data_IF_993863718048
#
_entry.id   IF_993863718048
#
_cell.length_a   1.000
_cell.length_b   1.000
_cell.length_c   1.000
_cell.angle_alpha   90.00
_cell.angle_beta   90.00
_cell.angle_gamma   90.00
#
_symmetry.space_group_name_H-M   'P 1'
#
loop_
_entity.id
_entity.type
_entity.pdbx_description
1 polymer ?
#
# COMPACT_ATOMS: atom_id res chain seq x y z
N UNK A 1 1.77 17.08 -11.93
CA UNK A 1 2.02 15.80 -11.29
C UNK A 1 1.55 16.19 -10.14
N UNK A 2 1.78 17.08 -9.52
CA UNK A 2 1.14 17.83 -7.74
C UNK A 2 -0.54 17.64 -8.06
N UNK A 3 -1.20 18.64 -9.13
CA UNK A 3 -2.65 18.35 -9.18
C UNK A 3 -3.69 17.04 -9.47
N UNK A 4 -2.73 16.02 -9.89
CA UNK A 4 -3.68 14.42 -10.20
C UNK A 4 -3.45 13.96 -8.54
N UNK A 5 -2.41 14.27 -8.34
CA UNK A 5 -2.31 13.89 -6.40
C UNK A 5 -2.83 14.54 -5.63
N UNK A 6 -3.10 15.81 -5.75
CA UNK A 6 -4.23 16.62 -4.83
C UNK A 6 -5.23 15.91 -5.20
N UNK A 7 -5.64 16.15 -6.04
CA UNK A 7 -6.92 15.54 -6.62
C UNK A 7 -7.38 14.49 -6.21
N UNK A 8 -6.37 13.45 -6.20
CA UNK A 8 -7.06 11.93 -5.58
C UNK A 8 -7.25 12.07 -4.04
N UNK A 9 -5.99 12.76 -3.23
CA UNK A 9 -6.26 13.16 -2.02
C UNK A 9 -7.38 13.84 -1.57
N UNK A 10 -7.89 14.78 -2.50
CA UNK A 10 -9.39 15.54 -2.23
C UNK A 10 -10.46 14.77 -2.30
N UNK A 11 -10.23 13.48 -3.00
CA UNK A 11 -11.12 13.13 -3.36
C UNK A 11 -11.55 11.77 -2.16
N UNK A 12 -10.51 11.45 -1.82
CA UNK A 12 -10.33 10.17 -0.71
C UNK A 12 -10.20 10.64 0.84
N UNK A 13 -10.11 12.24 0.99
CA UNK A 13 -9.34 12.09 2.65
C UNK A 13 -11.08 13.14 3.14
N UNK A 14 -11.46 11.64 3.26
CA UNK A 14 -13.09 12.25 4.25
C UNK A 14 -13.26 10.43 5.61
N UNK A 15 -13.97 10.60 6.37
CA UNK A 15 -14.05 9.35 7.52
C UNK A 15 -14.57 8.37 6.26
N UNK A 16 -14.12 7.11 6.35
CA UNK A 16 -14.58 5.90 5.31
C UNK A 16 -14.92 4.92 5.79
N UNK A 17 -15.36 5.08 7.20
CA UNK A 17 -15.78 3.73 8.69
C UNK A 17 -16.93 3.06 7.72
N UNK A 18 -16.42 1.84 7.89
CA UNK A 18 -18.10 0.83 7.31
C UNK A 18 -19.42 0.96 8.21
N UNK A 19 -19.53 1.48 9.27
CA UNK A 19 -20.94 1.65 9.77
C UNK A 19 -20.67 3.03 10.28
N UNK A 20 -20.21 4.05 11.07
CA UNK A 20 -20.43 5.58 11.19
C UNK A 20 -20.67 6.59 9.78
N UNK A 21 -19.72 5.97 8.52
CA UNK A 21 -20.02 6.69 7.34
C UNK A 21 -19.89 5.88 6.01
N UNK A 22 -20.86 4.86 5.54
CA UNK A 22 -20.63 3.88 4.77
C UNK A 22 -21.17 4.39 3.45
N UNK A 23 -21.26 5.44 3.51
CA UNK A 23 -21.81 6.35 2.30
C UNK A 23 -20.26 6.67 1.90
N UNK A 24 -20.07 7.54 2.70
CA UNK A 24 -18.18 7.78 1.87
C UNK A 24 -17.02 6.90 1.53
N UNK A 25 -17.80 5.37 2.37
CA UNK A 25 -16.44 4.32 2.43
C UNK A 25 -17.36 4.17 0.54
N UNK A 26 -18.47 3.94 0.31
CA UNK A 26 -18.81 3.46 -0.73
C UNK A 26 -18.53 4.20 -2.30
N UNK A 27 -18.31 5.81 -1.83
CA UNK A 27 -17.48 7.32 -2.63
C UNK A 27 -16.03 6.57 -2.82
N UNK A 28 -15.22 6.61 -1.60
CA UNK A 28 -13.98 6.28 -2.07
C UNK A 28 -13.81 5.19 -3.39
N UNK A 29 -14.62 3.76 -2.93
CA UNK A 29 -14.84 2.40 -3.86
C UNK A 29 -15.09 2.76 -5.03
N UNK A 30 -16.00 3.77 -5.47
CA UNK A 30 -16.63 4.06 -6.90
C UNK A 30 -15.84 4.90 -7.26
N UNK A 31 -14.79 6.00 -6.52
CA UNK A 31 -14.14 6.89 -7.04
C UNK A 31 -12.62 6.10 -7.59
N UNK A 32 -12.25 5.06 -6.86
CA UNK A 32 -10.86 4.02 -7.22
C UNK A 32 -11.50 3.17 -8.15
N UNK A 33 -12.40 2.59 -8.20
CA UNK A 33 -12.96 1.94 -9.62
C UNK A 33 -13.16 2.80 -10.51
N UNK A 34 -13.53 4.24 -11.07
CA UNK A 34 -13.74 5.11 -12.00
C UNK A 34 -12.09 5.54 -12.37
N UNK A 35 -10.88 5.90 -11.75
CA UNK A 35 -9.76 6.03 -11.61
C UNK A 35 -9.20 5.11 -12.04
N UNK A 36 -9.27 3.84 -11.98
CA UNK A 36 -8.81 2.61 -12.67
C UNK A 36 -9.09 2.69 -14.35
N UNK A 37 -10.76 2.92 -14.15
CA UNK A 37 -10.97 2.42 -15.80
C UNK A 37 -10.25 3.97 -16.52
N UNK A 38 -10.11 4.80 -16.07
CA UNK A 38 -9.67 6.19 -16.61
C UNK A 38 -8.19 6.02 -16.94
N UNK A 39 -7.41 5.32 -16.77
CA UNK A 39 -6.07 4.84 -16.73
C UNK A 39 -5.84 3.68 -17.67
N UNK A 40 -7.22 3.32 -18.02
CA UNK A 40 -7.39 1.76 -19.06
C UNK A 40 -7.09 0.34 -18.13
N UNK A 41 -7.61 0.52 -16.91
CA UNK A 41 -7.09 -0.98 -15.87
C UNK A 41 -8.72 -1.77 -16.37
N UNK A 42 -8.72 -3.19 -16.32
CA UNK A 42 -9.41 -3.95 -15.90
C UNK A 42 -10.27 -3.41 -14.89
N UNK A 43 -11.18 -3.09 -14.19
CA UNK A 43 -11.66 -3.66 -13.21
C UNK A 43 -12.65 -4.60 -12.90
N UNK A 44 -12.23 -5.06 -11.76
CA UNK A 44 -12.93 -6.19 -10.76
C UNK A 44 -13.41 -5.44 -9.54
N UNK A 45 -14.04 -6.60 -9.05
CA UNK A 45 -14.27 -6.30 -7.48
C UNK A 45 -14.69 -8.01 -7.01
N UNK A 46 -13.66 -8.10 -5.51
CA UNK A 46 -13.48 -8.89 -5.04
C UNK A 46 -14.67 -8.87 -3.64
N UNK A 47 -15.72 -9.25 -3.38
CA UNK A 47 -16.65 -9.43 -2.99
C UNK A 47 -16.06 -10.70 -1.44
N UNK A 48 -16.61 -10.29 -0.24
CA UNK A 48 -16.37 -11.16 0.75
C UNK A 48 -17.14 -10.52 1.81
N UNK A 49 -17.72 -11.59 2.39
CA UNK A 49 -18.77 -11.49 3.82
C UNK A 49 -18.25 -10.98 4.75
N UNK A 50 -18.52 -9.82 5.78
CA UNK A 50 -17.80 -9.59 7.21
C UNK A 50 -19.11 -8.44 7.92
N UNK A 51 -18.97 -8.24 9.19
CA UNK A 51 -19.66 -8.12 9.66
C UNK A 51 -20.98 -7.55 9.48
N UNK A 52 -21.64 -8.90 9.24
CA UNK A 52 -23.35 -8.82 8.87
C UNK A 52 -23.53 -8.34 7.60
N UNK A 53 -22.32 -8.09 6.54
CA UNK A 53 -22.80 -7.15 5.09
C UNK A 53 -21.69 -7.76 4.09
N UNK A 54 -22.00 -7.42 2.94
CA UNK A 54 -20.81 -7.60 2.19
C UNK A 54 -20.07 -6.59 1.64
N UNK A 55 -18.74 -6.69 1.91
CA UNK A 55 -17.86 -5.58 0.87
C UNK A 55 -17.04 -5.96 -0.07
N UNK A 56 -16.36 -5.39 -0.35
CA UNK A 56 -15.57 -5.40 -2.17
C UNK A 56 -13.73 -5.35 -1.77
N UNK A 57 -13.50 -5.36 -2.06
CA UNK A 57 -11.99 -5.27 -2.53
C UNK A 57 -12.11 -4.42 -3.90
N UNK A 58 -11.30 -3.30 -3.94
CA UNK A 58 -11.42 -3.16 -6.02
C UNK A 58 -10.40 -3.64 -6.59
N UNK A 59 -10.23 -3.97 -7.53
CA UNK A 59 -9.18 -4.25 -8.57
C UNK A 59 -9.10 -3.77 -9.64
N UNK A 60 -7.74 -3.21 -9.98
CA UNK A 60 -7.04 -2.58 -11.54
C UNK A 60 -6.45 -3.73 -11.65
N UNK A 61 -6.57 -4.30 -12.97
CA UNK A 61 -5.95 -5.25 -13.37
C UNK A 61 -5.28 -4.73 -14.99
N UNK A 62 -3.57 -4.27 -14.69
CA UNK A 62 -3.07 -4.46 -16.10
C UNK A 62 -1.87 -5.19 -16.63
N UNK A 63 -2.39 -5.70 -17.86
CA UNK A 63 -1.90 -7.00 -18.67
C UNK A 63 -0.53 -6.14 -19.43
N UNK A 64 0.35 -7.43 -19.68
CA UNK A 64 1.76 -7.00 -20.27
C UNK A 64 1.04 -6.48 -21.99
N UNK A 65 1.01 -5.71 -22.45
CA UNK A 65 0.98 -5.45 -24.13
C UNK A 65 1.32 -6.84 -25.02
N UNK A 66 2.03 -7.99 -24.70
CA UNK A 66 2.56 -9.00 -25.25
C UNK A 66 2.31 -10.03 -24.19
N UNK A 67 1.92 -10.88 -24.33
CA UNK A 67 2.44 -11.87 -24.03
C UNK A 67 3.16 -12.78 -24.25
N UNK A 68 4.72 -12.25 -23.64
CA UNK A 68 5.74 -13.34 -24.54
C UNK A 68 5.27 -14.57 -24.80
N UNK A 69 6.14 -15.19 -25.88
CA UNK A 69 5.62 -16.89 -25.77
C UNK A 69 5.83 -17.68 -25.52
N UNK A 70 6.58 -17.17 -23.82
CA UNK A 70 7.26 -17.76 -22.60
C UNK A 70 6.21 -17.84 -21.65
N UNK A 71 6.22 -18.64 -20.55
CA UNK A 71 5.35 -19.08 -19.51
C UNK A 71 5.24 -17.84 -18.76
N UNK A 72 4.15 -17.11 -18.50
CA UNK A 72 3.77 -15.67 -18.17
C UNK A 72 3.92 -16.21 -16.64
N UNK A 73 4.99 -14.83 -16.19
CA UNK A 73 5.36 -14.47 -15.23
C UNK A 73 4.22 -14.27 -13.95
N UNK A 74 4.04 -15.15 -12.73
CA UNK A 74 2.96 -14.37 -11.61
C UNK A 74 2.70 -13.24 -11.48
N UNK A 75 1.59 -12.31 -11.38
CA UNK A 75 1.28 -11.34 -11.10
C UNK A 75 2.12 -10.64 -10.33
N UNK A 76 2.38 -9.05 -9.90
CA UNK A 76 2.79 -8.40 -8.64
C UNK A 76 1.33 -7.78 -8.50
N UNK A 77 1.21 -7.54 -7.26
CA UNK A 77 0.38 -6.88 -6.62
C UNK A 77 0.74 -5.88 -5.79
N UNK A 78 -0.04 -4.92 -6.17
CA UNK A 78 0.35 -3.25 -5.43
C UNK A 78 -1.07 -3.06 -4.27
N UNK A 79 -1.47 -3.13 -3.36
CA UNK A 79 -2.10 -2.71 -2.44
C UNK A 79 -2.09 -1.57 -1.38
N UNK A 80 -3.54 -0.95 -1.50
CA UNK A 80 -3.60 0.07 0.14
C UNK A 80 -4.95 0.48 0.61
N UNK A 81 -5.22 0.08 1.74
CA UNK A 81 -6.95 0.04 2.12
C UNK A 81 -7.58 1.48 2.04
N UNK A 82 -8.46 1.27 1.68
CA UNK A 82 -9.23 2.78 1.25
C UNK A 82 -10.87 2.71 2.88
N UNK A 83 -10.93 1.94 3.48
CA UNK A 83 -11.50 2.16 5.03
C UNK A 83 -10.42 2.98 6.09
N UNK A 84 -11.66 3.84 7.14
CA UNK A 84 -11.00 4.30 8.04
C UNK A 84 -11.28 3.60 9.07
N UNK A 85 -10.75 4.34 10.74
CA UNK A 85 -11.36 4.49 11.87
C UNK A 85 -11.92 5.26 11.56
N UNK A 86 -13.18 5.41 12.89
CA UNK A 86 -14.27 6.13 13.07
C UNK A 86 -13.25 7.66 13.26
N UNK A 87 -14.30 8.85 13.14
CA UNK A 87 -13.82 10.14 13.43
C UNK A 87 -12.41 10.58 13.02
N UNK A 88 -12.25 9.83 11.81
CA UNK A 88 -11.06 10.67 11.44
C UNK A 88 -10.96 10.66 9.85
N UNK A 89 -10.60 11.58 9.40
CA UNK A 89 -10.18 11.64 7.58
C UNK A 89 -9.69 10.96 7.23
N UNK A 90 -8.71 10.30 7.72
CA UNK A 90 -7.68 9.20 7.22
C UNK A 90 -6.55 10.22 5.61
N UNK A 91 -5.66 10.78 6.34
CA UNK A 91 -5.54 11.72 4.95
C UNK A 91 -4.07 10.94 4.58
N UNK A 92 -3.55 10.37 5.70
CA UNK A 92 -2.30 9.83 5.59
C UNK A 92 -2.29 8.30 6.08
N UNK A 93 -3.50 8.13 7.08
CA UNK A 93 -4.30 6.21 6.96
C UNK A 93 -5.74 6.63 6.29
N UNK A 94 -5.82 5.94 4.96
CA UNK A 94 -4.49 5.60 4.19
C UNK A 94 -4.53 6.13 2.80
N UNK A 95 -5.34 7.60 2.51
CA UNK A 95 -5.46 8.43 1.07
C UNK A 95 -4.04 8.54 0.69
N UNK A 96 -2.99 8.76 1.52
CA UNK A 96 -1.90 8.33 1.04
C UNK A 96 -0.95 7.67 0.52
N UNK A 97 -1.32 6.40 0.99
CA UNK A 97 -1.49 5.20 0.04
C UNK A 97 -1.81 4.70 -1.40
N UNK A 98 -3.58 4.94 -1.28
CA UNK A 98 -4.31 4.89 -2.16
C UNK A 98 -3.73 5.82 -2.89
N UNK A 99 -3.78 6.97 -3.07
CA UNK A 99 -3.27 8.08 -4.10
C UNK A 99 -2.00 7.69 -4.42
N UNK A 100 -0.51 7.18 -4.13
CA UNK A 100 0.62 6.82 -4.57
C UNK A 100 0.38 5.38 -5.34
N UNK A 101 -0.82 4.57 -5.03
CA UNK A 101 -1.19 3.57 -5.77
C UNK A 101 -1.64 3.82 -7.03
N UNK A 102 -2.70 5.25 -7.03
CA UNK A 102 -3.52 5.70 -7.94
C UNK A 102 -2.09 5.95 -9.05
N UNK A 103 -1.58 7.02 -8.37
CA UNK A 103 -0.39 7.68 -9.62
C UNK A 103 0.71 6.41 -10.12
N UNK A 104 0.89 5.44 -9.26
CA UNK A 104 1.76 4.49 -9.59
C UNK A 104 0.49 3.58 -11.07
N UNK A 105 -0.57 3.55 -10.55
CA UNK A 105 -1.07 3.08 -12.09
C UNK A 105 -1.54 3.68 -13.07
N UNK A 106 -0.99 5.34 -12.83
CA UNK A 106 -1.19 5.93 -14.31
C UNK A 106 0.11 6.09 -14.71
N UNK A 107 0.98 5.97 -14.46
CA UNK A 107 2.64 6.00 -14.31
C UNK A 107 2.89 4.50 -15.72
N UNK A 108 1.86 3.67 -15.18
CA UNK A 108 2.47 1.77 -15.45
C UNK A 108 1.79 1.83 -16.74
N UNK A 109 0.24 2.92 -17.19
CA UNK A 109 -0.30 2.57 -18.27
C UNK A 109 0.56 2.58 -19.62
N UNK A 110 1.34 2.97 -19.93
CA UNK A 110 1.68 2.83 -21.15
C UNK A 110 3.14 2.22 -20.98
N UNK A 111 3.60 1.76 -19.78
CA UNK A 111 4.90 0.81 -19.46
C UNK A 111 5.45 -0.45 -20.19
N UNK A 112 6.22 -1.04 -20.90
CA UNK A 112 6.21 -2.48 -21.09
C UNK A 112 6.55 -2.88 -19.90
N UNK A 113 5.67 -3.70 -19.95
CA UNK A 113 5.43 -4.56 -18.31
C UNK A 113 5.92 -6.14 -18.81
N UNK A 114 6.72 -7.03 -18.30
CA UNK A 114 6.88 -8.51 -17.72
C UNK A 114 5.75 -9.32 -17.41
N UNK A 115 5.27 -8.77 -16.02
CA UNK A 115 4.02 -9.56 -15.28
C UNK A 115 2.64 -8.31 -15.77
N UNK A 116 1.64 -9.28 -14.96
CA UNK A 116 0.45 -8.74 -14.92
C UNK A 116 0.84 -8.05 -13.73
N UNK A 117 0.15 -6.66 -13.09
CA UNK A 117 -0.48 -6.24 -11.64
C UNK A 117 -1.26 -5.82 -11.46
N UNK A 118 -1.68 -6.41 -10.27
CA UNK A 118 -3.03 -6.26 -9.87
C UNK A 118 -2.91 -4.97 -8.88
N UNK A 119 -3.34 -3.60 -8.81
CA UNK A 119 -3.80 -3.04 -7.95
C UNK A 119 -5.08 -2.77 -7.21
N UNK A 120 -4.59 -3.14 -5.90
CA UNK A 120 -6.23 -3.68 -5.02
C UNK A 120 -6.18 -2.50 -4.24
N UNK A 121 -7.31 -1.80 -4.36
CA UNK A 121 -7.97 -1.38 -2.85
C UNK A 121 -8.72 -2.24 -2.18
N UNK A 122 -8.00 -2.53 -0.65
CA UNK A 122 -8.45 -3.37 -0.26
C UNK A 122 -9.63 -2.19 0.74
N UNK A 123 -10.45 -3.32 1.42
CA UNK A 123 -11.91 -2.68 2.60
C UNK A 123 -11.33 -3.74 3.73
N UNK A 124 -11.42 -2.94 4.97
CA UNK A 124 -11.86 -3.39 6.08
C UNK A 124 -10.42 -3.43 6.71
N UNK A 125 -9.65 -2.88 6.37
CA UNK A 125 -8.36 -3.13 7.25
C UNK A 125 -7.78 -2.43 8.30
N UNK A 126 -8.82 -1.95 8.76
CA UNK A 126 -9.12 -1.19 9.99
C UNK A 126 -9.78 -2.39 10.88
N UNK A 127 -10.47 -2.96 10.46
CA UNK A 127 -11.15 -4.20 10.81
C UNK A 127 -10.95 -5.69 10.73
N UNK A 128 -9.31 -5.64 11.75
CA UNK A 128 -8.29 -6.89 11.53
C UNK A 128 -8.23 -7.17 10.13
N UNK A 129 -7.74 -6.82 8.76
CA UNK A 129 -7.34 -7.08 7.86
C UNK A 129 -8.34 -7.69 7.03
N UNK A 130 -10.05 -7.71 7.32
CA UNK A 130 -10.93 -8.43 6.99
C UNK A 130 -10.90 -8.77 5.13
N UNK A 131 -10.58 -7.55 4.35
CA UNK A 131 -10.35 -7.47 2.91
C UNK A 131 -9.15 -8.18 2.27
N UNK A 132 -7.79 -7.86 3.32
CA UNK A 132 -7.12 -8.60 2.63
C UNK A 132 -6.79 -10.04 2.47
N UNK A 133 -7.10 -10.48 3.89
CA UNK A 133 -7.19 -11.85 4.62
C UNK A 133 -8.13 -12.56 3.56
N UNK A 134 -9.95 -12.14 3.57
CA UNK A 134 -10.12 -12.57 2.16
C UNK A 134 -9.93 -12.85 0.91
N UNK A 135 -8.88 -11.79 0.30
CA UNK A 135 -8.28 -11.81 -0.99
C UNK A 135 -7.27 -12.88 -0.70
N UNK A 136 -6.07 -12.95 -0.08
CA UNK A 136 -5.30 -13.85 0.36
C UNK A 136 -5.64 -15.20 0.31
N UNK A 137 -6.66 -15.77 0.96
CA UNK A 137 -7.40 -16.90 1.32
C UNK A 137 -8.02 -17.06 -0.18
N UNK A 138 -8.38 -16.36 -1.35
CA UNK A 138 -8.75 -16.81 -2.49
C UNK A 138 -8.11 -17.08 -3.27
N UNK A 139 -6.80 -16.16 -3.39
CA UNK A 139 -5.44 -16.61 -4.37
C UNK A 139 -5.15 -18.11 -3.48
N UNK A 140 -5.18 -18.53 -2.22
CA UNK A 140 -4.58 -19.64 -1.63
C UNK A 140 -5.52 -20.70 -2.22
N UNK A 141 -7.11 -21.09 -2.19
CA UNK A 141 -7.92 -21.52 -2.66
C UNK A 141 -7.99 -21.95 -4.11
N UNK A 142 -7.45 -20.82 -5.22
CA UNK A 142 -7.31 -20.64 -6.53
C UNK A 142 -6.43 -21.51 -6.58
N UNK A 143 -5.02 -21.93 -5.83
CA UNK A 143 -3.54 -22.03 -6.11
C UNK A 143 -2.54 -20.90 -6.72
N UNK A 144 -3.27 -20.32 -7.04
CA UNK A 144 -2.21 -18.98 -7.75
C UNK A 144 -1.25 -18.28 -7.02
N UNK A 145 -0.79 -18.67 -8.11
CA UNK A 145 0.69 -17.80 -7.36
C UNK A 145 1.11 -16.42 -7.66
N UNK A 146 2.15 -15.99 -7.22
CA UNK A 146 2.05 -14.54 -7.27
C UNK A 146 3.57 -13.97 -6.88
N UNK A 147 4.23 -13.14 -7.74
CA UNK A 147 5.81 -12.64 -7.49
C UNK A 147 5.56 -12.11 -6.13
N UNK A 148 4.72 -11.76 -5.49
CA UNK A 148 4.38 -10.82 -4.22
C UNK A 148 3.50 -9.66 -4.25
N UNK A 149 3.22 -9.14 -2.83
CA UNK A 149 2.65 -7.42 -2.75
C UNK A 149 3.35 -6.98 -2.17
N UNK A 150 3.20 -5.71 -2.89
CA UNK A 150 3.90 -4.52 -2.26
C UNK A 150 2.58 -3.40 -1.61
N UNK A 151 2.72 -3.43 -0.37
CA UNK A 151 1.49 -2.68 0.76
C UNK A 151 1.75 -1.67 0.70
N UNK A 152 0.96 -0.09 0.75
CA UNK A 152 1.22 0.95 0.89
C UNK A 152 0.44 1.52 2.38
N UNK A 153 1.37 1.69 2.74
CA UNK A 153 0.66 1.93 4.43
C UNK A 153 0.72 2.92 5.49
N UNK A 154 0.20 4.45 5.03
CA UNK A 154 0.54 5.67 5.11
C UNK A 154 1.95 5.60 5.16
N UNK A 155 1.78 6.87 3.89
CA UNK A 155 3.27 6.89 3.03
C UNK A 155 3.49 8.36 2.98
N UNK A 156 2.61 9.48 3.64
CA UNK A 156 2.76 10.80 3.24
C UNK A 156 3.00 11.79 4.36
N UNK A 157 3.67 11.40 5.46
CA UNK A 157 4.16 11.86 6.16
C UNK A 157 5.48 12.38 6.33
N UNK A 158 6.42 13.02 6.79
CA UNK A 158 7.38 13.17 7.12
C UNK A 158 7.98 14.47 7.89
N UNK A 159 8.86 14.28 8.51
CA UNK A 159 9.70 15.48 9.14
C UNK A 159 10.69 15.49 9.48
N UNK A 160 11.79 16.76 9.21
CA UNK A 160 13.33 17.12 8.90
C UNK A 160 13.79 16.99 10.55
N UNK A 161 13.12 17.35 11.68
CA UNK A 161 13.11 17.39 12.90
C UNK A 161 13.67 16.59 13.92
N UNK A 162 15.23 16.74 14.35
CA UNK A 162 15.67 15.59 14.97
C UNK A 162 15.00 15.25 16.29
N UNK A 163 14.80 13.84 16.46
CA UNK A 163 13.88 12.90 17.40
C UNK A 163 12.43 13.01 17.00
N UNK A 164 12.18 13.27 15.65
CA UNK A 164 10.75 13.32 14.68
C UNK A 164 9.85 11.51 14.87
N UNK A 165 11.42 11.04 14.69
CA UNK A 165 11.09 9.70 14.92
C UNK A 165 11.50 8.28 16.13
N UNK A 166 10.47 7.94 16.44
CA UNK A 166 10.05 6.78 17.39
C UNK A 166 10.20 5.35 17.11
N UNK A 167 10.47 4.47 18.05
CA UNK A 167 10.85 2.77 17.34
C UNK A 167 10.12 1.94 18.72
N UNK A 168 9.44 1.02 18.11
CA UNK A 168 9.22 -0.12 18.78
C UNK A 168 10.19 -0.46 19.88
N UNK A 169 10.27 -0.78 21.18
CA UNK A 169 11.15 -1.45 21.84
C UNK A 169 11.83 -2.36 21.30
N UNK A 170 13.06 -3.25 21.15
CA UNK A 170 13.38 -4.77 20.69
C UNK A 170 13.79 -3.99 19.79
N UNK A 171 13.74 -2.93 18.70
CA UNK A 171 14.27 -3.02 17.46
C UNK A 171 15.52 -4.03 16.65
N UNK A 172 15.92 -4.66 15.96
CA UNK A 172 16.82 -5.78 15.80
C UNK A 172 18.08 -4.48 14.89
N UNK A 173 17.22 -3.48 14.69
CA UNK A 173 18.30 -2.48 14.00
C UNK A 173 17.90 -1.58 14.49
N UNK A 174 18.88 -0.20 13.82
CA UNK A 174 19.42 1.20 14.38
C UNK A 174 18.11 1.69 13.09
N UNK A 175 17.78 2.75 14.16
CA UNK A 175 16.17 3.42 13.28
C UNK A 175 16.78 4.97 13.75
N UNK A 176 16.65 5.47 12.20
CA UNK A 176 17.24 7.19 12.57
C UNK A 176 16.16 7.82 12.90
N UNK A 177 16.79 8.92 13.55
CA UNK A 177 15.94 9.93 14.78
C UNK A 177 15.44 10.86 13.81
N UNK A 178 15.52 10.60 12.58
CA UNK A 178 14.61 11.93 12.07
C UNK A 178 13.89 11.12 10.70
N UNK A 179 12.53 11.63 11.02
CA UNK A 179 10.91 11.00 9.94
C UNK A 179 11.03 11.19 8.69
N UNK A 180 12.62 11.36 7.57
CA UNK A 180 12.80 11.81 6.44
C UNK A 180 12.38 10.56 5.40
N UNK A 181 12.68 9.16 6.10
CA UNK A 181 12.45 8.18 5.19
C UNK A 181 11.22 7.11 5.05
N UNK A 182 11.66 6.47 3.84
CA UNK A 182 10.98 5.47 3.49
C UNK A 182 10.65 3.67 4.27
N UNK A 183 10.14 3.26 5.12
CA UNK A 183 10.33 2.01 5.92
C UNK A 183 9.92 0.55 4.45
N UNK A 184 10.54 -0.25 4.58
CA UNK A 184 10.73 -1.42 3.92
C UNK A 184 10.19 -2.53 5.30
N UNK A 185 9.38 -2.54 5.51
CA UNK A 185 9.17 -4.45 6.18
C UNK A 185 8.69 -5.37 5.39
N UNK A 186 9.58 -6.40 5.73
CA UNK A 186 9.32 -7.82 5.15
C UNK A 186 9.80 -8.46 5.99
N UNK A 187 9.26 -10.04 5.58
CA UNK A 187 9.59 -11.12 6.66
C UNK A 187 10.71 -12.03 5.83
N UNK A 188 11.60 -12.82 6.20
CA UNK A 188 12.48 -13.55 5.53
C UNK A 188 11.74 -14.09 4.29
N UNK A 189 11.21 -14.90 4.25
CA UNK A 189 10.68 -14.94 3.11
C UNK A 189 10.11 -14.09 1.48
N UNK A 190 10.00 -12.97 2.09
CA UNK A 190 9.70 -11.46 1.31
C UNK A 190 11.08 -10.66 1.25
N UNK A 191 12.30 -11.32 1.96
CA UNK A 191 13.73 -10.59 1.85
C UNK A 191 14.11 -10.44 0.45
N UNK A 192 13.90 -11.20 -0.56
CA UNK A 192 14.13 -11.22 -2.01
C UNK A 192 13.98 -10.04 -2.67
N UNK A 193 12.54 -9.68 -2.11
CA UNK A 193 11.09 -8.93 -3.03
C UNK A 193 11.59 -7.61 -2.33
N UNK A 194 12.05 -7.36 -1.04
CA UNK A 194 12.32 -6.29 -0.41
C UNK A 194 13.65 -5.26 -1.07
N UNK A 195 14.36 -6.11 -0.92
CA UNK A 195 16.15 -5.98 -1.50
C UNK A 195 15.93 -5.29 -2.89
N UNK A 196 14.96 -6.10 -3.75
CA UNK A 196 15.12 -5.77 -4.89
C UNK A 196 14.45 -4.25 -4.89
N UNK A 197 13.24 -3.87 -4.36
CA UNK A 197 12.63 -2.95 -3.97
C UNK A 197 13.38 -1.99 -3.19
N UNK A 198 14.55 -2.25 -2.64
CA UNK A 198 14.96 -1.20 -2.16
C UNK A 198 16.04 -0.38 -3.07
N UNK A 199 16.94 -1.67 -3.47
CA UNK A 199 18.06 -1.53 -4.69
C UNK A 199 17.18 -0.24 -5.55
N UNK A 200 15.93 -0.74 -6.56
CA UNK A 200 15.28 0.37 -7.21
C UNK A 200 15.21 1.38 -6.82
N UNK A 201 14.70 1.37 -5.58
CA UNK A 201 14.08 2.99 -5.11
C UNK A 201 15.42 3.54 -4.97
N UNK A 202 16.46 3.44 -4.54
CA UNK A 202 17.91 4.38 -4.29
C UNK A 202 18.67 4.47 -5.74
N UNK A 203 18.76 3.39 -6.88
CA UNK A 203 18.96 3.97 -8.30
C UNK A 203 17.98 4.49 -9.26
N UNK A 204 16.72 4.80 -8.60
CA UNK A 204 15.49 5.38 -9.71
C UNK A 204 14.66 6.43 -8.64
N UNK A 205 15.01 6.76 -7.88
CA UNK A 205 14.35 8.07 -7.28
C UNK A 205 15.60 7.92 -5.75
N UNK A 206 17.05 9.22 -6.42
CA UNK A 206 17.94 9.11 -5.23
C UNK A 206 17.37 10.17 -4.15
N UNK A 207 16.46 10.98 -3.93
CA UNK A 207 15.94 11.80 -2.73
C UNK A 207 15.44 11.17 -2.16
N UNK A 208 14.87 9.43 -2.58
CA UNK A 208 14.22 8.85 -1.73
C UNK A 208 14.87 7.84 -0.47
N UNK A 209 14.83 8.36 0.44
CA UNK A 209 15.88 7.59 1.64
C UNK A 209 14.79 6.66 2.15
N UNK A 210 15.10 5.22 2.57
CA UNK A 210 14.64 3.98 2.88
C UNK A 210 15.39 3.40 4.01
N UNK A 211 14.67 2.68 4.94
CA UNK A 211 15.04 1.75 6.40
C UNK A 211 14.78 0.36 5.59
N UNK A 212 15.49 -0.62 6.02
CA UNK A 212 14.37 -1.79 5.38
C UNK A 212 15.02 -2.77 6.58
N UNK A 213 13.94 -3.35 7.29
CA UNK A 213 13.53 -4.49 8.36
C UNK A 213 12.84 -5.20 7.58
N UNK A 214 13.88 -6.75 8.05
CA UNK A 214 13.25 -7.53 7.63
C UNK A 214 13.44 -8.59 8.99
N UNK A 215 12.15 -9.23 9.22
CA UNK A 215 11.70 -9.90 10.71
C UNK A 215 11.53 -11.29 10.36
N UNK A 216 12.15 -12.27 11.42
CA UNK A 216 12.14 -13.74 11.17
C UNK A 216 10.28 -14.14 10.91
N UNK A 217 10.30 -15.32 10.97
CA UNK A 217 8.85 -15.79 10.80
C UNK A 217 8.00 -15.14 10.06
N UNK A 218 6.80 -14.67 10.72
CA UNK A 218 5.76 -13.98 10.09
C UNK A 218 5.65 -12.80 10.46
N UNK A 219 6.98 -12.27 11.66
CA UNK A 219 6.97 -11.04 12.64
C UNK A 219 6.46 -11.24 13.67
N UNK A 220 6.32 -12.16 14.59
CA UNK A 220 4.86 -12.36 15.82
C UNK A 220 6.21 -12.22 16.90
N UNK A 221 7.35 -12.26 17.02
CA UNK A 221 7.90 -11.29 17.84
C UNK A 221 8.34 -9.70 18.16
N UNK A 222 7.90 -9.03 17.17
CA UNK A 222 7.62 -7.42 16.68
C UNK A 222 6.15 -6.80 15.96
N UNK A 223 5.14 -7.37 16.72
CA UNK A 223 3.69 -7.24 16.61
C UNK A 223 3.21 -5.95 15.97
N UNK A 224 4.08 -4.69 15.89
CA UNK A 224 3.84 -3.84 15.31
C UNK A 224 4.85 -3.94 13.71
N UNK A 225 5.30 -4.96 13.03
CA UNK A 225 5.41 -4.75 11.85
C UNK A 225 4.45 -5.89 11.19
N UNK A 226 3.59 -6.44 11.80
CA UNK A 226 2.36 -6.86 11.25
C UNK A 226 1.25 -5.65 10.80
N UNK A 227 0.63 -4.72 11.11
CA UNK A 227 -0.39 -3.97 11.74
C UNK A 227 -0.70 -3.32 9.90
N UNK A 228 -0.72 -4.28 8.62
CA UNK A 228 -0.69 -3.89 7.56
C UNK A 228 -1.73 -5.17 6.85
N UNK A 229 -2.52 -5.09 5.45
CA UNK A 229 -2.97 -5.48 4.56
C UNK A 229 -1.31 -6.68 4.44
N UNK A 230 -0.06 -6.79 4.19
CA UNK A 230 0.96 -7.26 3.57
C UNK A 230 1.24 -8.67 4.75
N UNK A 231 0.74 -8.56 6.08
CA UNK A 231 0.25 -9.40 7.20
C UNK A 231 -0.44 -10.42 6.53
N UNK A 232 -1.73 -9.83 5.95
CA UNK A 232 -2.57 -11.25 5.76
C UNK A 232 -1.93 -12.48 4.53
N UNK A 233 -1.33 -11.26 3.79
CA UNK A 233 -0.31 -12.29 2.27
C UNK A 233 0.77 -13.24 2.83
N UNK A 234 1.67 -12.82 4.53
CA UNK A 234 2.61 -13.62 5.30
C UNK A 234 1.83 -14.72 5.52
N UNK A 235 0.30 -14.41 6.31
CA UNK A 235 -0.34 -15.73 7.07
C UNK A 235 -1.13 -16.37 5.72
N UNK A 236 -0.86 -16.81 4.53
CA UNK A 236 -1.54 -17.46 3.67
C UNK A 236 0.16 -18.39 2.31
N UNK A 237 1.33 -17.44 3.37
CA UNK A 237 2.55 -18.03 2.49
C UNK A 237 3.39 -17.43 1.31
N UNK A 238 2.32 -16.48 1.15
CA UNK A 238 2.52 -15.21 -0.05
C UNK A 238 3.39 -14.52 0.44
N UNK A 239 4.83 -13.82 -0.75
CA UNK A 239 6.07 -12.87 -0.54
C UNK A 239 5.01 -11.66 -0.04
N UNK A 240 5.24 -10.84 0.56
CA UNK A 240 4.47 -9.49 0.91
C UNK A 240 5.81 -8.61 1.31
N UNK A 241 5.84 -7.46 1.24
CA UNK A 241 6.11 -6.17 1.92
C UNK A 241 5.87 -4.81 2.35
N UNK A 242 5.28 -4.01 3.41
CA UNK A 242 5.04 -3.11 3.68
C UNK A 242 5.66 -1.87 2.99
N UNK A 243 5.12 -0.87 2.33
CA UNK A 243 6.09 0.52 2.84
C UNK A 243 5.20 1.83 3.16
N UNK A 244 6.39 2.27 4.29
CA UNK A 244 5.61 2.89 5.54
C UNK A 244 6.35 4.34 5.75
N UNK A 245 5.46 5.39 6.36
CA UNK A 245 6.43 6.20 6.70
C UNK A 245 6.52 6.05 8.16
N UNK A 246 6.16 4.75 8.60
CA UNK A 246 5.90 4.67 10.00
C UNK A 246 4.83 4.53 11.19
N UNK A 247 3.39 5.47 10.72
CA UNK A 247 2.27 5.64 11.03
C UNK A 247 2.77 6.28 12.56
N UNK A 248 2.35 5.73 13.74
CA UNK A 248 2.16 6.69 15.02
C UNK A 248 3.65 6.54 15.49
N UNK A 249 4.91 6.06 15.26
CA UNK A 249 5.83 5.88 15.06
C UNK A 249 6.42 7.69 14.99
N UNK A 250 6.27 8.27 13.82
CA UNK A 250 6.45 9.54 13.26
C UNK A 250 5.39 10.76 13.44
N UNK A 251 3.67 10.05 12.61
CA UNK A 251 2.91 10.46 12.46
C UNK A 251 2.28 11.05 14.07
N UNK A 252 2.06 12.19 14.18
CA UNK A 252 1.17 12.75 15.41
C UNK A 252 -0.10 12.73 15.34
N UNK A 253 -0.69 12.73 13.87
CA UNK A 253 -1.69 13.27 13.57
C UNK A 253 -2.61 11.10 13.20
N UNK A 254 -1.58 10.23 13.21
CA UNK A 254 -2.57 8.84 13.01
C UNK A 254 -3.40 8.68 14.42
N UNK A 255 -4.53 8.21 13.23
CA UNK A 255 -5.83 7.92 14.05
C UNK A 255 -6.37 9.02 14.89
N UNK A 256 -6.41 10.15 14.05
CA UNK A 256 -7.11 10.83 15.18
C UNK A 256 -7.02 12.16 13.95
N UNK A 257 -8.49 12.92 14.01
CA UNK A 257 -9.66 14.05 13.36
C UNK A 257 -8.41 14.90 12.94
N UNK A 258 -7.38 15.17 13.54
CA UNK A 258 -6.06 15.97 12.70
C UNK A 258 -5.22 15.45 11.82
N UNK A 259 -5.59 13.91 11.23
CA UNK A 259 -4.95 13.72 10.00
C UNK A 259 -5.45 14.15 8.65
N UNK A 260 -5.17 15.19 8.28
CA UNK A 260 -5.59 16.28 7.51
C UNK A 260 -4.80 15.91 6.15
N UNK A 261 -5.14 16.82 4.86
CA UNK A 261 -4.28 16.91 4.02
C UNK A 261 -3.16 17.75 3.89
N UNK A 262 -2.74 18.98 4.67
CA UNK A 262 -2.05 20.26 5.14
C UNK A 262 -1.06 19.06 6.00
N UNK A 263 -0.88 18.27 6.75
CA UNK A 263 -0.14 17.59 7.11
C UNK A 263 1.20 16.61 6.13
N UNK A 264 0.21 16.35 4.88
CA UNK A 264 1.39 15.76 4.32
C UNK A 264 2.42 16.38 3.31
N UNK A 265 3.36 15.33 3.16
CA UNK A 265 4.33 15.84 2.56
C UNK A 265 3.97 15.36 1.19
N UNK A 266 3.37 16.51 -0.15
CA UNK A 266 3.14 15.40 -1.22
C UNK A 266 4.34 15.09 -2.14
N UNK A 267 5.52 15.66 -2.15
CA UNK A 267 6.84 15.21 -2.55
C UNK A 267 6.75 13.55 -2.29
N UNK A 268 7.32 13.77 -0.93
CA UNK A 268 7.15 12.29 -0.49
C UNK A 268 6.56 11.54 -0.98
N UNK A 269 4.88 11.28 -1.24
CA UNK A 269 4.31 10.68 -1.67
C UNK A 269 4.43 10.20 -3.21
N UNK A 270 5.17 11.86 -4.39
CA UNK A 270 5.01 11.31 -5.18
C UNK A 270 6.70 10.98 -5.42
N UNK A 271 7.45 10.00 -4.53
CA UNK A 271 8.70 9.49 -4.87
C UNK A 271 8.40 8.28 -4.28
N UNK A 272 7.28 7.71 -3.57
CA UNK A 272 7.26 6.64 -3.60
C UNK A 272 6.30 6.05 -4.56
N UNK A 273 5.26 6.64 -5.08
CA UNK A 273 4.88 6.56 -6.50
C UNK A 273 5.66 5.87 -7.70
N UNK A 274 6.82 6.79 -7.48
CA UNK A 274 7.95 6.95 -8.40
C UNK A 274 9.04 5.61 -8.19
N UNK A 275 9.12 4.91 -6.84
CA UNK A 275 9.77 3.30 -6.28
C UNK A 275 8.68 2.60 -7.38
N UNK A 276 7.83 2.37 -6.98
CA UNK A 276 6.67 1.26 -6.54
C UNK A 276 6.43 1.39 -8.43
N UNK A 277 6.59 2.30 -9.16
CA UNK A 277 6.32 2.20 -10.88
C UNK A 277 7.80 1.83 -11.38
N UNK A 278 8.60 2.03 -10.52
CA UNK A 278 10.12 1.68 -11.15
C UNK A 278 10.27 0.11 -10.48
N UNK A 279 9.84 -0.18 -9.41
CA UNK A 279 9.85 -1.67 -9.31
C UNK A 279 8.85 -2.49 -10.00
N UNK A 280 7.92 -1.86 -10.96
CA UNK A 280 7.11 -2.69 -11.34
C UNK A 280 7.50 -2.82 -12.89
N UNK A 281 8.34 -1.71 -13.27
CA UNK A 281 8.74 -1.78 -14.73
C UNK A 281 10.08 -2.41 -14.59
N UNK A 282 10.91 -2.83 -13.41
CA UNK A 282 12.28 -3.98 -13.15
C UNK A 282 12.07 -5.33 -13.25
N UNK A 283 10.93 -5.57 -13.14
CA UNK A 283 10.50 -7.22 -12.87
C UNK A 283 10.39 -7.73 -14.69
#
# INVERSE_FOLDING_TARGET
MDDRLRSHLRALISERHPVSSPVSLRRAQDYIAEEYRRVGLRVSFHAFRALGGTYKNVIGTLRPARAAFHRAKPPLIIAAHYDTIQDTPGADDNASGLAAMLEAAGRLHEASLSCEIRFIATCLEEQDLLGSVAYAASLREANEEILGAIVLECVGYTSEREGSQTAPPAMPIAIPRVGDFLGIVANTASAPLAKSFEQTAKREVADLKTVLLVVPGQGEQLPDTRRSDHAAFWQFGYPALMLTDTANFRNPHYHRSTDTLETLDLSFICRVAQAVSAMATSL
#
